data_IF_275889970134
#
_entry.id   IF_275889970134
#
_cell.length_a   1.000
_cell.length_b   1.000
_cell.length_c   1.000
_cell.angle_alpha   90.00
_cell.angle_beta   90.00
_cell.angle_gamma   90.00
#
_symmetry.space_group_name_H-M   'P 1'
#
loop_
_entity.id
_entity.type
_entity.pdbx_description
1 polymer ?
#
# COMPACT_ATOMS: atom_id res chain seq x y z
N UNK A 1 -10.94 16.86 -33.46
CA UNK A 1 -10.09 16.67 -31.91
C UNK A 1 -10.68 15.45 -31.43
N UNK A 2 -9.35 15.17 -30.60
CA UNK A 2 -9.41 13.58 -30.10
C UNK A 2 -10.31 13.73 -28.74
N UNK A 3 -11.11 13.06 -28.33
CA UNK A 3 -11.77 12.84 -26.87
C UNK A 3 -10.15 12.81 -26.14
N UNK A 4 -10.26 13.21 -24.97
CA UNK A 4 -8.98 13.57 -23.73
C UNK A 4 -9.01 12.12 -23.34
N UNK A 5 -8.30 11.43 -23.30
CA UNK A 5 -7.51 10.35 -22.12
C UNK A 5 -7.97 10.70 -20.91
N UNK A 6 -9.38 9.53 -20.48
CA UNK A 6 -10.15 9.59 -19.35
C UNK A 6 -8.58 9.10 -18.32
N UNK A 7 -8.11 8.11 -18.91
CA UNK A 7 -6.92 8.02 -17.65
C UNK A 7 -5.69 8.85 -17.82
N UNK A 8 -5.49 9.32 -18.51
CA UNK A 8 -4.55 11.16 -18.20
C UNK A 8 -5.41 11.98 -17.40
N UNK A 9 -6.91 12.15 -17.79
CA UNK A 9 -7.63 13.10 -16.73
C UNK A 9 -7.38 12.76 -15.16
N UNK A 10 -7.89 12.04 -15.40
CA UNK A 10 -7.65 10.78 -13.93
C UNK A 10 -6.63 11.20 -13.08
N UNK A 11 -4.64 11.09 -13.96
CA UNK A 11 -4.11 11.32 -13.40
C UNK A 11 -3.78 12.81 -12.97
N UNK A 12 -3.95 13.44 -14.23
CA UNK A 12 -4.13 14.97 -13.69
C UNK A 12 -4.45 15.35 -12.12
N UNK A 13 -5.86 15.02 -12.27
CA UNK A 13 -6.31 15.04 -10.86
C UNK A 13 -5.98 14.98 -9.42
N UNK A 14 -4.98 13.91 -10.11
CA UNK A 14 -4.44 13.43 -8.75
C UNK A 14 -3.15 14.13 -8.77
N UNK A 15 -2.37 15.18 -9.36
CA UNK A 15 -1.03 15.93 -9.49
C UNK A 15 -1.49 16.06 -7.81
N UNK A 16 -2.36 17.07 -7.30
CA UNK A 16 -2.27 18.11 -6.27
C UNK A 16 -2.01 17.44 -4.80
N UNK A 17 -2.83 16.41 -4.54
CA UNK A 17 -2.64 15.31 -3.55
C UNK A 17 -1.34 14.48 -3.64
N UNK A 18 -0.70 13.99 -5.04
CA UNK A 18 0.42 13.43 -4.85
C UNK A 18 1.79 14.27 -4.78
N UNK A 19 1.66 15.66 -4.67
CA UNK A 19 2.69 16.67 -4.68
C UNK A 19 2.59 16.96 -2.86
N UNK A 20 1.36 17.09 -2.64
CA UNK A 20 1.31 17.24 -0.97
C UNK A 20 2.37 15.89 -0.24
N UNK A 21 2.27 14.85 -0.75
CA UNK A 21 2.72 13.15 -0.03
C UNK A 21 4.37 13.50 -0.39
N UNK A 22 4.30 13.96 -1.69
CA UNK A 22 5.65 14.08 -1.93
C UNK A 22 6.59 15.16 -1.44
N UNK A 23 6.22 16.65 -1.23
CA UNK A 23 6.58 17.20 -0.20
C UNK A 23 5.97 17.06 1.19
N UNK A 24 5.92 16.35 1.72
CA UNK A 24 5.60 16.25 2.91
C UNK A 24 6.50 16.56 3.73
N UNK A 25 6.32 17.41 5.35
CA UNK A 25 6.91 17.54 6.00
C UNK A 25 7.68 16.52 6.87
N UNK A 26 6.89 14.87 6.92
CA UNK A 26 7.20 13.71 7.38
C UNK A 26 8.32 13.14 7.04
N UNK A 27 8.64 13.48 6.15
CA UNK A 27 10.24 13.45 5.56
C UNK A 27 11.77 13.45 5.83
N UNK A 28 11.54 15.19 6.20
CA UNK A 28 12.64 16.04 7.23
C UNK A 28 12.59 15.58 8.88
N UNK A 29 11.53 15.07 9.12
CA UNK A 29 11.06 14.64 10.46
C UNK A 29 11.95 13.26 10.94
N UNK A 30 12.11 12.43 9.90
CA UNK A 30 12.94 11.35 10.20
C UNK A 30 14.29 11.51 10.24
N UNK A 31 14.63 12.00 11.05
CA UNK A 31 15.84 13.01 11.48
C UNK A 31 17.11 11.77 12.18
N UNK A 32 16.12 10.66 12.77
CA UNK A 32 17.13 9.86 13.54
C UNK A 32 16.50 8.33 13.64
N UNK A 33 17.17 7.66 14.41
CA UNK A 33 16.67 6.23 14.92
C UNK A 33 15.23 6.06 15.95
N UNK A 34 15.22 7.34 16.48
CA UNK A 34 13.58 7.58 16.79
C UNK A 34 12.33 7.66 16.33
N UNK A 35 12.80 9.09 15.42
CA UNK A 35 11.74 9.14 14.74
C UNK A 35 11.71 7.94 13.55
N UNK A 36 12.71 7.21 13.16
CA UNK A 36 12.38 6.16 12.08
C UNK A 36 11.29 4.80 12.87
N UNK A 37 11.87 4.24 14.41
CA UNK A 37 11.35 3.71 14.87
C UNK A 37 9.49 4.34 14.74
N UNK A 38 9.11 5.54 15.06
CA UNK A 38 8.07 5.78 15.08
C UNK A 38 7.20 5.65 13.89
N UNK A 39 8.24 6.09 12.77
CA UNK A 39 7.45 5.91 11.47
C UNK A 39 6.82 4.12 11.30
N UNK A 40 7.86 3.70 11.72
CA UNK A 40 7.85 2.30 11.15
C UNK A 40 6.49 1.67 12.23
N UNK A 41 6.48 1.88 13.60
CA UNK A 41 5.48 1.48 14.35
C UNK A 41 4.13 1.89 14.06
N UNK A 42 3.50 3.45 12.76
CA UNK A 42 2.58 3.62 12.29
C UNK A 42 2.72 2.68 10.82
N UNK A 43 3.44 3.00 10.26
CA UNK A 43 3.45 2.76 8.85
C UNK A 43 3.50 0.83 8.57
N UNK A 44 3.50 0.41 9.37
CA UNK A 44 3.44 -1.60 9.14
C UNK A 44 2.01 -1.85 8.96
N UNK A 45 1.17 -0.71 9.39
CA UNK A 45 -0.59 -1.05 9.44
C UNK A 45 -0.76 -0.72 7.74
N UNK A 46 -0.41 0.33 7.03
CA UNK A 46 -0.32 0.40 5.91
C UNK A 46 0.01 -1.02 4.62
N UNK A 47 1.38 -1.36 5.35
CA UNK A 47 2.19 -2.51 4.67
C UNK A 47 0.89 -3.71 4.55
N UNK A 48 0.28 -3.79 6.25
CA UNK A 48 -0.53 -5.39 6.47
C UNK A 48 -1.84 -5.14 5.58
N UNK A 49 -2.10 -3.60 5.21
CA UNK A 49 -3.80 -3.55 4.87
C UNK A 49 -3.40 -3.78 3.34
N UNK A 50 -2.61 -3.69 3.12
CA UNK A 50 -1.98 -3.61 1.59
C UNK A 50 -1.97 -5.34 0.47
N UNK A 51 -1.86 -6.14 1.79
CA UNK A 51 -2.18 -7.35 1.33
C UNK A 51 -3.92 -7.48 0.92
N UNK A 52 -4.18 -7.20 1.65
CA UNK A 52 -5.62 -7.13 1.90
C UNK A 52 -6.69 -6.58 1.01
N UNK A 53 -6.15 -5.41 0.60
CA UNK A 53 -6.60 -4.59 -0.84
C UNK A 53 -5.98 -5.38 -1.88
N UNK A 54 -4.51 -6.18 -1.91
CA UNK A 54 -4.23 -6.87 -3.34
C UNK A 54 -5.03 -7.91 -3.58
N UNK A 55 -5.40 -8.48 -1.91
CA UNK A 55 -6.60 -9.81 -1.97
C UNK A 55 -8.00 -9.55 -2.62
N UNK A 56 -8.22 -8.41 -1.93
CA UNK A 56 -9.52 -8.11 -3.35
C UNK A 56 -9.74 -7.87 -4.17
N UNK A 57 -8.49 -7.34 -5.12
CA UNK A 57 -8.40 -7.33 -6.27
C UNK A 57 -8.22 -8.82 -6.86
N UNK A 58 -7.43 -9.89 -6.30
CA UNK A 58 -7.00 -11.22 -6.62
C UNK A 58 -8.54 -12.42 -6.61
N UNK A 59 -9.29 -11.50 -5.65
CA UNK A 59 -10.67 -12.52 -5.42
C UNK A 59 -11.78 -12.22 -6.79
N UNK A 60 -11.60 -10.88 -7.20
CA UNK A 60 -12.40 -10.40 -8.16
C UNK A 60 -12.06 -10.85 -9.78
N UNK A 61 -10.38 -10.36 -9.71
CA UNK A 61 -9.70 -10.93 -10.80
C UNK A 61 -9.00 -12.26 -11.35
N UNK A 62 -8.97 -13.03 -10.14
CA UNK A 62 -8.54 -14.69 -10.45
C UNK A 62 -9.46 -15.49 -10.04
N UNK A 63 -9.39 -16.40 -9.82
CA UNK A 63 -9.77 -17.65 -9.31
C UNK A 63 -9.43 -18.36 -8.27
N UNK A 64 -9.53 -17.89 -6.69
CA UNK A 64 -9.32 -18.74 -5.12
C UNK A 64 -10.08 -19.23 -4.98
N UNK A 65 -10.89 -19.84 -5.50
CA UNK A 65 -11.96 -20.86 -4.79
C UNK A 65 -12.08 -22.27 -5.58
N UNK A 66 -13.06 -23.22 -5.13
CA UNK A 66 -13.27 -24.64 -5.55
C UNK A 66 -14.60 -24.95 -6.19
N UNK A 67 -14.71 -25.33 -7.23
CA UNK A 67 -13.78 -25.85 -8.18
C UNK A 67 -13.49 -24.72 -9.28
N UNK A 68 -12.15 -24.55 -9.68
CA UNK A 68 -11.42 -23.57 -10.35
C UNK A 68 -12.24 -23.12 -11.69
N UNK A 69 -12.07 -21.90 -11.97
CA UNK A 69 -12.38 -21.53 -13.62
C UNK A 69 -11.44 -20.66 -14.05
N UNK A 70 -11.57 -20.79 -15.12
CA UNK A 70 -10.61 -19.46 -15.86
C UNK A 70 -10.95 -18.41 -15.66
N UNK A 71 -9.68 -17.03 -15.47
CA UNK A 71 -10.43 -15.70 -15.21
C UNK A 71 -10.56 -15.03 -16.81
N UNK A 72 -11.54 -13.93 -16.44
CA UNK A 72 -12.10 -13.52 -17.66
C UNK A 72 -11.28 -12.48 -18.63
N UNK A 73 -10.51 -11.61 -17.66
CA UNK A 73 -9.34 -10.95 -17.98
C UNK A 73 -7.80 -11.66 -17.83
N UNK A 74 -7.50 -12.18 -18.95
CA UNK A 74 -6.33 -13.11 -18.33
C UNK A 74 -4.69 -11.90 -18.37
N UNK A 75 -5.08 -10.73 -18.82
CA UNK A 75 -3.97 -10.27 -18.81
C UNK A 75 -3.96 -9.41 -16.85
N UNK A 76 -5.32 -8.90 -16.73
CA UNK A 76 -5.75 -8.30 -15.43
C UNK A 76 -5.35 -9.57 -14.32
N UNK A 77 -5.61 -10.87 -14.77
CA UNK A 77 -5.02 -11.93 -14.00
C UNK A 77 -3.73 -12.32 -13.96
N UNK A 78 -2.93 -12.03 -14.90
CA UNK A 78 -1.19 -12.41 -15.27
C UNK A 78 -0.28 -11.25 -14.01
N UNK A 79 -1.22 -9.88 -14.24
CA UNK A 79 -0.55 -8.91 -13.40
C UNK A 79 -1.02 -8.96 -11.85
N UNK A 80 -1.94 -9.39 -11.66
CA UNK A 80 -2.35 -9.49 -9.99
C UNK A 80 -1.34 -10.34 -9.16
N UNK A 81 -1.31 -11.45 -10.07
CA UNK A 81 -0.72 -12.99 -10.10
C UNK A 81 0.81 -12.62 -9.66
N UNK A 82 1.16 -11.88 -10.21
CA UNK A 82 2.64 -11.41 -10.74
C UNK A 82 3.07 -10.96 -8.97
N UNK A 83 2.22 -9.21 -9.07
CA UNK A 83 2.32 -8.68 -7.46
C UNK A 83 2.25 -9.77 -6.22
N UNK A 84 1.04 -10.76 -6.27
CA UNK A 84 0.50 -11.58 -5.32
C UNK A 84 2.56 -12.55 -5.00
N UNK A 85 3.07 -12.98 -5.98
CA UNK A 85 4.22 -13.71 -6.16
C UNK A 85 4.99 -12.71 -5.36
N UNK A 86 5.14 -11.09 -5.59
CA UNK A 86 6.02 -10.85 -5.48
C UNK A 86 5.92 -10.29 -3.95
N UNK A 87 4.71 -9.91 -3.35
CA UNK A 87 4.25 -9.35 -2.34
C UNK A 87 4.13 -10.34 -1.04
N UNK A 88 3.69 -11.47 -1.58
CA UNK A 88 3.24 -12.47 -0.45
C UNK A 88 4.23 -13.41 0.06
N UNK A 89 5.55 -13.69 -1.03
CA UNK A 89 6.50 -14.64 -1.07
C UNK A 89 7.31 -14.25 -2.05
N UNK A 90 7.83 -13.01 -1.75
CA UNK A 90 9.06 -12.44 -2.53
C UNK A 90 10.57 -13.38 -1.76
N UNK A 91 11.63 -13.19 -2.36
CA UNK A 91 12.63 -13.35 -1.87
C UNK A 91 13.37 -12.93 -0.74
N UNK A 92 13.63 -13.34 0.28
CA UNK A 92 14.01 -12.89 1.79
C UNK A 92 15.41 -11.99 1.76
N UNK A 93 16.26 -12.13 0.66
CA UNK A 93 17.50 -12.11 0.67
C UNK A 93 18.64 -12.99 1.65
N UNK A 94 17.65 -13.91 1.86
CA UNK A 94 18.82 -15.09 2.89
C UNK A 94 19.10 -16.44 2.25
N UNK A 95 17.64 -16.56 1.88
CA UNK A 95 18.35 -17.89 0.84
C UNK A 95 16.70 -18.40 0.79
N UNK A 96 15.89 -17.67 0.79
CA UNK A 96 14.28 -18.34 1.45
C UNK A 96 13.67 -16.73 0.86
N UNK A 97 12.22 -16.97 1.18
CA UNK A 97 11.17 -16.33 0.81
C UNK A 97 10.31 -15.85 2.34
N UNK A 98 9.42 -14.98 1.86
CA UNK A 98 8.90 -13.77 2.86
C UNK A 98 7.83 -13.08 2.61
N UNK A 99 6.76 -12.68 2.76
CA UNK A 99 5.80 -11.65 2.65
C UNK A 99 6.53 -10.41 3.24
N UNK A 100 6.14 -8.91 2.22
CA UNK A 100 6.39 -7.98 2.40
C UNK A 100 6.44 -7.57 3.71
N UNK A 101 5.02 -7.76 4.24
CA UNK A 101 4.91 -7.49 5.55
C UNK A 101 5.47 -8.37 6.95
N UNK A 102 6.04 -9.73 6.44
CA UNK A 102 7.13 -10.43 7.24
C UNK A 102 9.02 -9.29 7.26
N UNK A 103 8.93 -9.37 6.00
CA UNK A 103 10.18 -8.56 5.60
C UNK A 103 9.85 -6.92 6.48
N UNK A 104 8.88 -6.57 6.57
CA UNK A 104 8.67 -5.41 7.48
C UNK A 104 8.83 -5.50 8.73
N UNK A 105 8.24 -6.36 9.43
CA UNK A 105 8.46 -6.47 10.58
C UNK A 105 9.79 -7.30 11.04
N UNK A 106 10.38 -7.35 10.45
CA UNK A 106 11.61 -8.19 10.67
C UNK A 106 12.66 -6.90 10.85
N UNK A 107 12.49 -5.91 9.75
CA UNK A 107 13.18 -4.50 9.68
C UNK A 107 13.24 -3.74 10.89
N UNK A 108 11.30 -3.80 11.18
CA UNK A 108 11.30 -3.17 12.69
C UNK A 108 12.11 -4.18 13.80
N UNK A 109 11.96 -5.15 14.38
CA UNK A 109 12.82 -5.81 14.99
C UNK A 109 14.12 -4.79 15.23
N UNK A 110 14.95 -5.04 14.09
CA UNK A 110 16.38 -4.68 14.34
C UNK A 110 15.91 -3.65 14.15
N UNK A 111 15.52 -2.74 13.54
CA UNK A 111 15.32 -1.47 14.21
C UNK A 111 14.86 -0.77 15.53
N UNK A 112 14.93 -1.70 16.49
CA UNK A 112 14.42 -1.62 17.88
C UNK A 112 13.40 -1.07 17.89
N UNK A 113 12.04 -0.81 16.74
CA UNK A 113 10.96 -0.63 16.77
C UNK A 113 10.00 -1.10 17.62
N UNK A 114 8.72 -0.77 18.09
CA UNK A 114 8.16 -1.79 19.09
C UNK A 114 7.13 -2.51 18.06
N UNK A 115 7.08 -3.59 17.83
CA UNK A 115 6.10 -4.41 17.44
C UNK A 115 4.67 -4.97 18.13
N UNK A 116 4.67 -4.86 19.51
CA UNK A 116 3.66 -5.87 20.11
C UNK A 116 2.13 -5.64 19.80
N UNK A 117 1.98 -4.02 19.09
CA UNK A 117 0.47 -3.35 18.93
C UNK A 117 0.28 -4.22 17.71
N UNK A 118 1.50 -4.17 16.58
CA UNK A 118 0.77 -4.85 15.23
C UNK A 118 0.79 -6.49 15.41
N UNK A 119 1.68 -7.07 16.31
CA UNK A 119 1.49 -8.55 16.41
C UNK A 119 0.45 -8.68 17.41
N UNK A 120 0.07 -8.34 18.45
CA UNK A 120 -1.09 -8.26 19.28
C UNK A 120 -2.26 -8.04 17.42
N UNK A 121 -2.66 -7.17 16.83
CA UNK A 121 -3.43 -6.61 15.95
C UNK A 121 -4.04 -8.28 14.92
N UNK A 122 -2.42 -8.97 14.75
CA UNK A 122 -2.45 -9.72 13.42
C UNK A 122 -2.88 -10.95 14.46
N UNK A 123 -2.67 -11.29 15.66
CA UNK A 123 -2.91 -12.32 16.41
C UNK A 123 -4.49 -12.43 16.33
N UNK A 124 -4.95 -10.79 17.12
CA UNK A 124 -6.63 -11.00 17.10
C UNK A 124 -7.49 -11.50 15.95
N UNK A 125 -7.30 -10.76 14.09
CA UNK A 125 -7.17 -11.38 13.41
C UNK A 125 -7.08 -12.80 13.11
N UNK A 126 -6.33 -13.06 13.06
CA UNK A 126 -6.67 -14.94 13.11
C UNK A 126 -6.67 -15.56 13.74
N UNK A 127 -7.10 -15.06 14.84
CA UNK A 127 -8.19 -15.49 15.94
C UNK A 127 -9.59 -15.75 15.92
N UNK A 128 -10.15 -14.80 14.25
CA UNK A 128 -11.21 -14.35 14.06
C UNK A 128 -12.30 -13.08 14.60
N UNK A 129 -11.43 -12.20 15.35
CA UNK A 129 -11.60 -10.81 15.57
C UNK A 129 -12.46 -10.17 14.38
N UNK A 130 -13.82 -9.14 14.72
CA UNK A 130 -13.88 -8.11 13.55
C UNK A 130 -12.59 -7.14 13.67
N UNK A 131 -12.55 -6.50 12.21
CA UNK A 131 -11.42 -5.49 12.30
C UNK A 131 -11.77 -4.17 13.55
N UNK A 132 -12.65 -3.49 14.03
CA UNK A 132 -12.66 -2.44 14.38
C UNK A 132 -12.70 -3.22 16.20
N UNK A 133 -12.64 -4.47 16.66
CA UNK A 133 -12.51 -5.41 17.72
C UNK A 133 -10.68 -5.15 17.62
N UNK A 134 -9.96 -5.90 16.61
CA UNK A 134 -8.85 -6.33 16.80
C UNK A 134 -7.75 -4.52 16.44
N UNK A 135 -8.84 -3.43 16.18
CA UNK A 135 -8.08 -2.22 15.98
C UNK A 135 -7.78 -1.41 17.08
N UNK A 136 -8.87 -1.96 18.32
CA UNK A 136 -9.45 -1.03 19.89
C UNK A 136 -8.29 -1.98 20.59
N UNK A 137 -8.31 -3.39 20.42
CA UNK A 137 -7.63 -4.28 21.58
C UNK A 137 -5.69 -4.37 20.88
N UNK A 138 -5.66 -3.77 19.94
CA UNK A 138 -3.86 -3.95 20.29
C UNK A 138 -3.83 -2.43 19.82
N UNK A 139 -4.99 -1.54 20.52
CA UNK A 139 -4.01 -0.27 20.72
C UNK A 139 -3.63 0.78 19.47
N UNK A 140 -4.27 0.54 18.28
CA UNK A 140 -3.71 1.09 16.89
C UNK A 140 -3.45 2.41 16.99
N UNK A 141 -2.18 2.92 16.95
CA UNK A 141 -2.31 4.27 16.25
C UNK A 141 -3.69 5.25 15.48
N UNK A 142 -4.37 6.17 15.78
CA UNK A 142 -5.99 6.42 15.44
C UNK A 142 -5.51 6.81 13.77
N UNK A 143 -4.25 7.22 13.48
CA UNK A 143 -4.27 8.02 12.05
C UNK A 143 -4.34 6.38 11.23
N UNK A 144 -3.19 5.21 11.58
CA UNK A 144 -3.43 4.21 11.19
C UNK A 144 -3.98 3.02 11.27
N UNK A 145 -5.63 3.43 12.20
CA UNK A 145 -6.64 3.09 12.60
C UNK A 145 -7.49 3.41 11.31
N UNK A 146 -7.82 4.40 11.07
CA UNK A 146 -8.47 5.12 10.34
C UNK A 146 -7.89 4.56 8.69
N UNK A 147 -6.67 4.70 8.62
CA UNK A 147 -6.07 3.97 7.57
C UNK A 147 -6.61 2.72 6.94
N UNK A 148 -6.35 2.48 8.21
CA UNK A 148 -7.11 0.61 7.88
C UNK A 148 -8.49 0.53 7.41
N UNK A 149 -9.33 0.98 8.16
CA UNK A 149 -10.64 1.14 7.54
C UNK A 149 -11.11 1.97 6.75
N UNK A 150 -10.31 2.96 6.19
CA UNK A 150 -11.02 3.41 5.05
C UNK A 150 -10.74 2.70 3.79
N UNK A 151 -9.38 1.57 4.05
CA UNK A 151 -8.66 0.41 3.18
C UNK A 151 -10.08 -0.97 2.48
N UNK A 152 -10.56 -1.22 4.42
CA UNK A 152 -11.56 -1.77 4.22
C UNK A 152 -12.92 -1.33 3.21
N UNK A 153 -12.84 -0.13 4.28
CA UNK A 153 -14.41 -0.12 3.40
C UNK A 153 -14.35 0.53 1.84
N UNK A 154 -13.04 0.64 1.17
CA UNK A 154 -13.06 0.39 0.02
C UNK A 154 -13.30 -0.89 -0.66
N UNK A 155 -12.39 -2.09 0.29
CA UNK A 155 -12.99 -3.39 -0.24
C UNK A 155 -14.49 -3.69 -0.64
N UNK A 156 -15.02 -3.30 1.05
CA UNK A 156 -16.61 -3.56 1.19
C UNK A 156 -17.29 -3.72 0.21
N UNK A 157 -16.87 -1.94 -0.32
CA UNK A 157 -18.01 -1.47 -1.39
C UNK A 157 -18.09 -2.13 -2.88
N UNK A 158 -17.05 -3.16 -2.82
CA UNK A 158 -17.05 -4.15 -4.04
C UNK A 158 -17.50 -3.75 -5.65
N UNK A 159 -16.73 -2.07 -5.59
CA UNK A 159 -16.61 -1.70 -7.26
C UNK A 159 -14.73 -2.07 -7.61
N UNK A 160 -14.68 -3.31 -8.29
CA UNK A 160 -13.36 -3.35 -8.43
C UNK A 160 -12.72 -2.20 -9.53
N UNK A 161 -13.11 -1.15 -10.02
CA UNK A 161 -12.47 0.27 -10.57
C UNK A 161 -12.66 0.88 -9.44
N UNK A 162 -12.86 1.13 -8.45
CA UNK A 162 -12.45 1.74 -7.30
C UNK A 162 -11.48 1.03 -6.66
N UNK A 163 -11.43 0.10 -6.49
CA UNK A 163 -10.82 -0.84 -6.04
C UNK A 163 -9.13 -1.11 -6.67
N UNK A 164 -9.37 -1.24 -8.07
CA UNK A 164 -8.08 -0.81 -8.95
C UNK A 164 -7.38 0.25 -8.49
N UNK A 165 -8.66 1.39 -8.91
CA UNK A 165 -7.82 2.72 -8.37
C UNK A 165 -7.20 3.34 -7.96
N UNK A 166 -7.89 2.77 -6.35
CA UNK A 166 -7.22 3.04 -4.86
C UNK A 166 -5.50 2.30 -5.08
N UNK A 167 -5.48 0.87 -5.02
CA UNK A 167 -4.33 0.17 -5.16
C UNK A 167 -3.48 0.74 -6.63
N UNK A 168 -3.94 0.84 -7.70
CA UNK A 168 -2.72 1.44 -8.37
C UNK A 168 -2.15 2.97 -8.17
N UNK A 169 -3.06 4.23 -8.32
CA UNK A 169 -2.63 5.40 -7.49
C UNK A 169 -2.44 5.79 -6.32
N UNK A 170 -3.00 5.40 -4.91
CA UNK A 170 -2.44 4.96 -3.89
C UNK A 170 -1.55 4.51 -2.92
N UNK A 171 -1.10 3.00 -3.76
CA UNK A 171 -0.15 2.44 -3.72
C UNK A 171 0.54 2.29 -4.38
N UNK A 172 0.68 1.45 -5.42
CA UNK A 172 1.60 1.13 -6.65
C UNK A 172 2.19 1.85 -7.32
N UNK A 173 1.35 3.44 -7.40
CA UNK A 173 2.93 4.31 -8.29
C UNK A 173 3.20 5.32 -7.41
N UNK A 174 2.57 5.25 -6.28
CA UNK A 174 2.98 6.21 -5.19
C UNK A 174 4.38 6.18 -4.73
N UNK A 175 4.61 4.92 -4.24
CA UNK A 175 5.39 3.92 -3.33
C UNK A 175 6.87 4.22 -3.51
N UNK A 176 7.11 3.97 -4.72
CA UNK A 176 8.62 4.40 -5.51
C UNK A 176 9.53 5.60 -5.10
N UNK A 177 8.44 6.59 -5.36
CA UNK A 177 9.08 7.97 -4.66
C UNK A 177 9.05 8.45 -3.57
N UNK A 178 7.99 8.22 -2.51
CA UNK A 178 7.77 8.32 -1.35
C UNK A 178 9.05 7.39 -0.95
N UNK A 179 9.43 6.17 -1.01
CA UNK A 179 10.08 5.55 -0.22
C UNK A 179 11.95 5.71 -0.70
N UNK A 180 12.29 6.27 -1.83
CA UNK A 180 13.31 7.16 -2.05
C UNK A 180 13.82 8.21 -1.26
N UNK A 181 12.33 8.80 -0.65
CA UNK A 181 12.84 10.09 0.20
C UNK A 181 13.29 9.49 1.61
N UNK A 182 12.64 8.32 1.75
CA UNK A 182 12.86 7.66 3.57
C UNK A 182 13.69 7.31 3.17
N UNK A 183 14.52 6.55 1.63
CA UNK A 183 16.12 6.09 2.11
C UNK A 183 17.10 6.63 1.94
N UNK A 184 16.98 8.14 0.81
CA UNK A 184 17.87 9.10 1.30
C UNK A 184 18.25 9.89 2.70
N UNK A 185 16.97 9.91 3.65
CA UNK A 185 16.76 10.53 4.92
C UNK A 185 17.61 9.56 6.09
N UNK A 186 17.00 8.09 5.80
CA UNK A 186 17.61 7.25 6.63
C UNK A 186 19.05 6.76 6.70
N UNK A 187 19.52 6.91 5.21
CA UNK A 187 21.10 6.80 4.95
C UNK A 187 22.00 8.07 4.98
N UNK A 188 21.17 8.95 5.56
CA UNK A 188 21.68 10.84 5.92
C UNK A 188 22.04 10.73 7.25
N UNK A 189 20.95 9.60 8.34
CA UNK A 189 20.62 10.02 9.60
C UNK A 189 20.95 9.04 10.26
N UNK A 190 20.89 7.52 10.07
CA UNK A 190 20.68 6.39 10.85
C UNK A 190 21.30 5.16 10.19
N UNK A 191 22.85 4.88 10.67
CA UNK A 191 23.57 3.86 10.22
C UNK A 191 23.07 2.45 10.45
N UNK A 192 22.67 1.45 9.77
CA UNK A 192 22.41 0.36 10.61
C UNK A 192 21.17 -0.32 10.25
N UNK A 193 20.32 0.13 9.06
CA UNK A 193 18.82 -0.59 8.42
C UNK A 193 18.88 -1.20 7.55
N UNK A 194 20.00 -2.08 7.10
CA UNK A 194 19.93 -2.79 6.13
C UNK A 194 18.89 -3.72 5.76
N UNK A 195 18.03 -4.25 6.92
CA UNK A 195 17.15 -5.05 6.03
C UNK A 195 15.69 -4.20 5.73
N UNK A 196 16.01 -3.05 6.23
CA UNK A 196 15.02 -1.80 5.87
C UNK A 196 15.12 -1.71 4.68
N UNK A 197 16.48 -1.39 4.68
CA UNK A 197 16.96 -0.46 2.80
C UNK A 197 16.51 -1.77 2.26
N UNK A 198 16.57 -2.98 2.72
CA UNK A 198 16.17 -3.80 1.51
C UNK A 198 14.87 -4.17 0.95
N UNK A 199 13.96 -3.93 2.08
CA UNK A 199 12.81 -3.94 1.76
C UNK A 199 12.26 -2.89 0.85
N UNK A 200 12.68 -1.52 1.14
CA UNK A 200 12.46 -0.33 0.36
C UNK A 200 12.92 -0.65 -1.21
N UNK A 201 14.04 -1.11 -0.91
CA UNK A 201 14.59 -1.14 -2.82
C UNK A 201 14.01 -2.55 -3.73
N UNK A 202 13.42 -2.97 -2.86
CA UNK A 202 12.62 -4.16 -3.28
C UNK A 202 11.28 -3.56 -4.33
N UNK A 203 10.66 -2.30 -3.16
CA UNK A 203 9.56 -1.88 -3.64
C UNK A 203 10.16 -0.57 -4.99
N UNK A 204 11.04 -0.72 -4.97
CA UNK A 204 11.62 0.55 -5.90
C UNK A 204 11.84 0.06 -7.05
N UNK A 205 12.35 -1.33 -7.06
CA UNK A 205 12.72 -2.31 -8.46
C UNK A 205 11.43 -2.73 -8.65
N UNK A 206 10.93 -3.38 -8.23
CA UNK A 206 9.54 -4.03 -8.48
C UNK A 206 8.34 -2.95 -9.13
N UNK A 207 8.12 -2.07 -8.24
CA UNK A 207 6.65 -1.07 -8.47
C UNK A 207 6.80 -0.43 -9.63
N UNK A 208 8.43 0.24 -9.32
CA UNK A 208 8.30 1.33 -10.38
C UNK A 208 8.61 1.40 -11.97
N UNK A 209 9.35 -0.12 -12.43
CA UNK A 209 9.13 0.10 -13.60
C UNK A 209 8.13 -1.37 -14.44
N UNK A 210 8.01 -2.28 -14.03
CA UNK A 210 7.17 -2.93 -14.13
C UNK A 210 5.33 -3.13 -13.84
N UNK A 211 5.04 -3.27 -12.60
CA UNK A 211 3.89 -3.19 -11.67
C UNK A 211 3.08 -1.49 -12.05
N UNK A 212 4.10 -0.90 -11.44
CA UNK A 212 3.16 1.04 -11.75
C UNK A 212 2.38 0.89 -13.47
N UNK A 213 3.17 0.43 -14.57
CA UNK A 213 2.46 0.85 -15.73
C UNK A 213 1.60 -0.28 -15.70
N UNK A 214 1.70 -1.42 -15.79
CA UNK A 214 0.50 -2.57 -15.79
C UNK A 214 -0.67 -2.09 -15.33
N UNK A 215 -0.19 -1.67 -13.79
CA UNK A 215 -1.65 -1.19 -12.96
C UNK A 215 -2.48 0.02 -13.76
N UNK A 216 -1.67 0.89 -13.71
CA UNK A 216 -2.32 2.20 -14.65
C UNK A 216 -2.86 1.75 -16.08
N UNK A 217 -2.83 0.53 -16.77
CA UNK A 217 -3.28 -0.44 -18.17
C UNK A 217 -4.82 -0.68 -17.36
N UNK A 218 -4.56 -1.31 -16.13
CA UNK A 218 -5.47 -2.57 -15.13
C UNK A 218 -6.68 -1.33 -15.12
N UNK A 219 -6.33 -0.33 -14.91
CA UNK A 219 -7.65 0.87 -14.63
C UNK A 219 -7.96 0.69 -15.69
N UNK A 220 -7.02 1.24 -16.67
CA UNK A 220 -7.75 1.71 -18.16
C UNK A 220 -8.87 0.61 -18.85
N UNK A 221 -8.62 -0.67 -18.60
CA UNK A 221 -8.98 -1.97 -18.96
C UNK A 221 -10.34 -1.94 -18.41
N UNK A 222 -10.39 -2.08 -17.24
CA UNK A 222 -11.36 -2.16 -16.37
C UNK A 222 -12.90 -1.02 -16.62
N UNK A 223 -12.40 0.33 -16.52
CA UNK A 223 -13.33 1.22 -16.93
C UNK A 223 -13.72 1.49 -18.42
N UNK A 224 -13.12 1.65 -19.32
CA UNK A 224 -13.15 0.81 -20.72
C UNK A 224 -14.17 2.30 -21.30
N UNK A 225 -15.12 2.22 -21.83
CA UNK A 225 -16.06 3.46 -22.58
C UNK A 225 -16.63 4.38 -21.48
N UNK A 226 -16.96 3.39 -20.11
CA UNK A 226 -17.83 3.63 -18.99
C UNK A 226 -17.71 4.37 -17.77
N UNK A 227 -18.36 5.93 -18.36
CA UNK A 227 -18.28 7.14 -17.97
C UNK A 227 -18.56 7.11 -16.01
N UNK A 228 -19.33 6.04 -15.69
CA UNK A 228 -19.47 5.84 -14.57
C UNK A 228 -18.40 5.10 -13.54
N UNK A 229 -17.49 4.42 -14.50
CA UNK A 229 -16.63 3.44 -14.02
C UNK A 229 -15.38 4.26 -13.85
N UNK A 230 -15.22 5.28 -14.64
CA UNK A 230 -14.34 6.50 -14.34
C UNK A 230 -14.57 7.37 -13.45
N UNK A 231 -15.67 7.56 -13.25
CA UNK A 231 -15.67 8.40 -11.60
C UNK A 231 -15.89 7.76 -10.31
N UNK A 232 -15.85 5.75 -10.68
CA UNK A 232 -15.61 5.22 -9.53
C UNK A 232 -14.18 5.34 -9.53
N UNK A 233 -13.44 5.03 -10.42
CA UNK A 233 -11.65 4.79 -10.26
C UNK A 233 -11.52 6.54 -9.59
N UNK A 234 -11.66 7.46 -9.65
CA UNK A 234 -11.24 8.67 -9.79
C UNK A 234 -11.23 8.87 -8.02
N UNK A 235 -12.86 8.54 -7.48
CA UNK A 235 -13.16 8.64 -6.38
C UNK A 235 -12.37 7.78 -5.26
N UNK A 236 -12.13 6.55 -5.95
CA UNK A 236 -11.56 5.15 -4.94
C UNK A 236 -9.79 5.63 -5.22
N UNK A 237 -9.55 6.60 -5.90
CA UNK A 237 -7.98 6.91 -6.15
C UNK A 237 -7.74 8.36 -5.22
N UNK A 238 -8.79 8.70 -5.62
CA UNK A 238 -8.66 10.28 -4.32
C UNK A 238 -8.43 9.97 -3.15
N UNK A 239 -9.81 8.88 -2.79
CA UNK A 239 -9.37 8.46 -1.49
C UNK A 239 -8.73 8.22 -0.48
N UNK A 240 -8.00 7.10 -1.34
CA UNK A 240 -6.62 6.44 -1.03
C UNK A 240 -5.43 7.28 -0.79
N UNK A 241 -5.20 8.12 -1.53
CA UNK A 241 -4.17 9.45 -1.49
C UNK A 241 -4.87 10.41 -0.53
N UNK A 242 -6.00 10.72 -0.29
CA UNK A 242 -6.63 11.60 1.15
C UNK A 242 -5.93 10.86 2.43
N UNK A 243 -6.57 9.46 2.47
CA UNK A 243 -6.54 8.56 3.28
C UNK A 243 -4.32 8.63 4.15
N UNK A 244 -3.94 8.75 3.07
CA UNK A 244 -2.42 8.57 3.20
C UNK A 244 -1.93 9.67 3.73
N UNK A 245 -2.54 11.32 3.36
CA UNK A 245 -2.14 12.46 3.48
C UNK A 245 -2.37 12.31 5.24
N UNK A 246 -3.67 11.68 5.67
CA UNK A 246 -4.20 11.42 6.89
C UNK A 246 -2.95 10.90 7.81
N UNK A 247 -2.79 9.44 7.06
CA UNK A 247 -1.77 9.00 7.89
C UNK A 247 -0.54 9.49 8.44
N UNK A 248 -0.42 9.82 7.37
CA UNK A 248 1.23 10.93 7.09
C UNK A 248 1.38 11.92 8.34
N UNK A 249 -0.06 12.54 8.45
CA UNK A 249 -0.17 13.93 9.11
C UNK A 249 -0.16 13.36 10.98
N UNK A 250 -0.52 12.15 10.86
CA UNK A 250 -0.62 11.36 12.25
C UNK A 250 0.85 11.17 12.76
N UNK A 251 1.43 10.53 11.81
CA UNK A 251 2.68 9.94 11.88
C UNK A 251 3.51 11.48 12.12
N UNK A 252 3.71 12.20 11.63
CA UNK A 252 4.31 13.36 11.92
C UNK A 252 4.05 14.14 13.56
N UNK A 253 2.71 14.23 13.79
CA UNK A 253 2.26 14.76 14.88
C UNK A 253 3.17 13.99 16.02
N UNK A 254 3.13 12.52 16.01
CA UNK A 254 3.85 11.42 16.89
C UNK A 254 5.24 11.41 17.15
N UNK A 255 5.53 12.42 15.91
CA UNK A 255 7.17 12.59 16.26
C UNK A 255 7.38 13.14 16.89
N UNK A 256 6.75 13.96 17.21
CA UNK A 256 6.79 15.59 17.76
C UNK A 256 7.52 16.63 17.33
#
# INVERSE_FOLDING_TARGET
MSAADPLQELQLRLVPLRATLLEHPLYRRIDGAAALRTFMEHHVYAVWDFMSLLKGLQKQLTCVEIPWRPARDRAAARLVNEIVLAEESDEDGEGGFASHYELYLRAMKDAGAKTDSIETFVARIDEGAGLETALDEAKVPAAAAQFVEETFHTIEQGSLCRLAAAFTFGREDLLPSVFEKIVAQANATAGGFGRFQYYLNRHIQLDGDVHGPMAARLVRSLCGAEPERWRQAEAGAMEALRARVALWDGMLAAMG
#
